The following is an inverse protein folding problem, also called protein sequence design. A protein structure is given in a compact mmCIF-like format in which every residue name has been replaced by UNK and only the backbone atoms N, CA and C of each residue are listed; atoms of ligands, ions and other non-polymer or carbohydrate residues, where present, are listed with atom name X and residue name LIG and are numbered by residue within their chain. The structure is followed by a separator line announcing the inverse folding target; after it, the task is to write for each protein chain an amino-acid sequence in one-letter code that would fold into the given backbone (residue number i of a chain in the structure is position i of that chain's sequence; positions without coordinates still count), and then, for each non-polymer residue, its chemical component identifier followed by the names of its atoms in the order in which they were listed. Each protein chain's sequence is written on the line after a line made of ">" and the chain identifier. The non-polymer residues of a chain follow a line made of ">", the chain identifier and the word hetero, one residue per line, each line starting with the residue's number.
data_IF_856980259045
#
_entry.id   IF_856980259045
#
_cell.length_a   1.000
_cell.length_b   1.000
_cell.length_c   1.000
_cell.angle_alpha   90.00
_cell.angle_beta   90.00
_cell.angle_gamma   90.00
#
_symmetry.space_group_name_H-M   'P 1'
#
loop_
_entity.id
_entity.type
_entity.pdbx_description
1 polymer ?
#
# COMPACT_ATOMS: atom_id res chain seq x y z
N UNK A 1 -15.54 2.23 -6.18
CA UNK A 1 -16.05 2.37 -4.60
C UNK A 1 -16.71 2.44 -3.47
N UNK A 2 -17.39 1.48 -2.97
CA UNK A 2 -18.44 1.61 -1.98
C UNK A 2 -18.64 2.74 -1.20
N UNK A 3 -20.02 3.10 -0.64
CA UNK A 3 -19.99 4.14 0.29
C UNK A 3 -19.58 4.50 1.76
N UNK A 4 -18.71 2.44 2.36
CA UNK A 4 -18.48 2.48 3.41
C UNK A 4 -16.76 2.91 3.23
N UNK A 5 -16.05 2.09 2.47
CA UNK A 5 -14.87 2.25 1.54
C UNK A 5 -14.66 4.04 1.96
N UNK A 6 -15.56 4.54 0.93
CA UNK A 6 -15.60 5.88 0.70
C UNK A 6 -15.19 7.00 2.43
N UNK A 7 -16.05 6.51 3.17
CA UNK A 7 -16.28 7.35 4.29
C UNK A 7 -15.19 6.74 5.70
N UNK A 8 -15.06 5.84 5.49
CA UNK A 8 -14.03 5.15 6.26
C UNK A 8 -12.28 6.23 5.60
N UNK A 9 -12.72 6.62 4.61
CA UNK A 9 -11.08 7.03 3.25
C UNK A 9 -11.52 8.58 4.26
N UNK A 10 -12.40 9.23 4.60
CA UNK A 10 -12.39 10.41 4.92
C UNK A 10 -12.16 10.60 6.29
N UNK A 11 -12.02 9.42 6.96
CA UNK A 11 -11.91 9.96 8.31
C UNK A 11 -10.21 9.13 8.88
N UNK A 12 -10.07 8.30 7.34
CA UNK A 12 -8.48 8.32 7.40
C UNK A 12 -7.63 9.30 7.09
N UNK A 13 -8.07 10.17 6.49
CA UNK A 13 -7.32 11.21 5.58
C UNK A 13 -6.60 12.32 6.54
N UNK A 14 -8.38 12.15 7.76
CA UNK A 14 -7.93 13.29 8.34
C UNK A 14 -6.71 13.33 8.98
N UNK A 15 -6.64 11.46 10.05
CA UNK A 15 -5.69 11.00 10.42
C UNK A 15 -4.32 11.49 10.34
N UNK A 16 -3.93 10.95 8.91
CA UNK A 16 -3.22 11.32 7.90
C UNK A 16 -2.32 12.22 7.72
N UNK A 17 -3.10 13.68 7.72
CA UNK A 17 -2.82 15.04 7.86
C UNK A 17 -2.24 15.49 9.34
N UNK A 18 -2.59 14.74 10.34
CA UNK A 18 -1.95 15.53 11.22
C UNK A 18 -0.71 14.46 11.85
N UNK A 19 -1.20 13.15 11.41
CA UNK A 19 0.34 12.40 11.77
C UNK A 19 1.75 12.66 10.70
N UNK A 20 1.31 13.00 9.36
CA UNK A 20 2.29 13.26 8.71
C UNK A 20 2.97 14.40 7.79
N UNK A 21 3.61 14.96 7.91
CA UNK A 21 4.21 16.25 7.55
C UNK A 21 4.64 15.94 6.27
N UNK A 22 5.08 16.94 5.69
CA UNK A 22 5.86 17.79 3.91
C UNK A 22 7.55 17.05 4.02
N UNK A 23 8.14 16.77 5.06
CA UNK A 23 9.35 16.33 5.35
C UNK A 23 9.74 15.06 5.31
N UNK A 24 8.00 14.07 5.82
CA UNK A 24 8.03 13.07 6.23
C UNK A 24 8.77 11.73 4.98
N UNK A 25 9.24 10.83 4.98
CA UNK A 25 9.90 9.71 3.88
C UNK A 25 8.66 8.55 4.32
N UNK A 26 7.71 8.32 3.17
CA UNK A 26 7.21 7.16 3.28
C UNK A 26 8.07 6.19 2.72
N UNK A 27 7.53 5.27 3.80
CA UNK A 27 8.06 3.81 3.43
C UNK A 27 7.27 2.60 3.25
N UNK A 28 7.46 1.35 3.23
CA UNK A 28 6.43 0.78 2.98
C UNK A 28 5.58 0.47 4.20
N UNK A 29 6.18 0.18 5.67
CA UNK A 29 5.40 -0.03 6.62
C UNK A 29 4.30 1.26 6.63
N UNK A 30 4.74 2.36 6.39
CA UNK A 30 3.55 3.45 6.23
C UNK A 30 2.50 3.26 5.67
N UNK A 31 2.84 3.10 4.69
CA UNK A 31 1.22 2.25 3.59
C UNK A 31 0.60 1.17 4.12
N UNK A 32 1.17 0.04 4.49
CA UNK A 32 0.85 -0.86 5.28
C UNK A 32 -0.24 -0.02 6.40
N UNK A 33 0.37 0.83 6.88
CA UNK A 33 -0.27 1.42 8.38
C UNK A 33 -1.41 2.04 7.70
N UNK A 34 -1.23 2.89 6.52
CA UNK A 34 -2.15 3.77 6.31
C UNK A 34 -3.65 2.71 5.37
N UNK A 35 -3.09 1.84 4.72
CA UNK A 35 -4.36 0.73 4.24
C UNK A 35 -4.78 0.23 6.14
N UNK A 36 -4.45 -0.27 6.86
CA UNK A 36 -4.73 -0.83 8.02
C UNK A 36 -5.75 0.72 8.45
N UNK A 37 -5.54 1.44 8.44
CA UNK A 37 -6.27 2.82 9.13
C UNK A 37 -7.35 2.48 8.56
N UNK A 38 -7.14 3.02 6.86
CA UNK A 38 -8.52 2.91 6.04
C UNK A 38 -9.70 2.15 5.85
N UNK A 39 -8.71 0.83 5.65
CA UNK A 39 -9.47 -0.30 5.29
C UNK A 39 -10.10 -1.65 5.93
N UNK A 40 -9.75 -1.17 7.44
CA UNK A 40 -9.20 -2.36 8.64
C UNK A 40 -10.81 -2.51 8.90
N UNK A 41 -11.53 -1.76 9.43
CA UNK A 41 -13.18 -1.41 9.39
C UNK A 41 -13.66 -2.39 8.31
N UNK A 42 -12.69 -2.34 6.79
CA UNK A 42 -13.62 -3.12 6.20
C UNK A 42 -13.49 -4.37 5.51
N UNK A 43 -12.33 -4.56 5.90
CA UNK A 43 -11.64 -5.70 5.35
C UNK A 43 -10.41 -6.37 6.45
N UNK A 44 -10.38 -7.56 6.07
CA UNK A 44 -9.50 -8.29 7.76
C UNK A 44 -8.00 -8.42 7.15
N UNK A 45 -7.89 -8.73 5.77
CA UNK A 45 -6.47 -8.61 5.06
C UNK A 45 -5.79 -7.13 5.38
N UNK A 46 -6.19 -5.93 5.54
CA UNK A 46 -5.95 -5.06 5.56
C UNK A 46 -4.67 -4.46 6.32
N UNK A 47 -3.62 -3.86 5.52
CA UNK A 47 -2.47 -3.77 6.42
C UNK A 47 -1.55 -4.71 5.97
N UNK A 48 -1.80 -5.99 5.48
CA UNK A 48 -0.83 -7.01 5.35
C UNK A 48 -0.79 -6.98 3.59
N UNK A 49 0.56 -7.37 3.03
CA UNK A 49 0.89 -7.81 2.05
C UNK A 49 -0.22 -9.08 1.83
N UNK A 50 -0.16 -9.03 0.11
CA UNK A 50 -1.35 -9.63 -0.50
C UNK A 50 -0.32 -10.97 -0.81
N UNK A 51 -1.16 -12.19 -0.39
CA UNK A 51 -1.16 -13.51 -0.84
C UNK A 51 -1.57 -14.20 -2.05
N UNK A 52 -2.24 -13.52 -2.57
CA UNK A 52 -2.51 -13.73 -4.30
C UNK A 52 -2.05 -12.90 -5.30
N UNK A 53 -2.07 -13.31 -6.75
CA UNK A 53 -1.82 -12.71 -7.82
C UNK A 53 -2.64 -11.81 -8.23
N UNK A 54 -3.04 -10.49 -9.12
CA UNK A 54 -3.86 -9.21 -9.18
C UNK A 54 -3.43 -9.47 -10.74
N UNK A 55 -4.51 -8.86 -11.24
CA UNK A 55 -4.30 -8.47 -12.89
C UNK A 55 -5.21 -7.48 -13.18
N UNK A 56 -5.06 -6.56 -13.68
CA UNK A 56 -5.93 -5.64 -14.20
C UNK A 56 -5.97 -5.11 -15.66
N UNK A 57 -7.35 -5.00 -16.40
CA UNK A 57 -6.85 -5.13 -17.90
C UNK A 57 -6.19 -5.86 -18.90
N UNK A 58 -5.80 -7.09 -18.37
CA UNK A 58 -4.88 -8.13 -18.92
C UNK A 58 -3.47 -7.68 -18.14
N UNK A 59 -3.03 -7.22 -17.49
CA UNK A 59 -1.58 -6.70 -16.84
C UNK A 59 -1.55 -7.22 -15.94
N UNK A 60 -0.95 -8.19 -15.26
CA UNK A 60 -0.47 -8.31 -13.97
C UNK A 60 0.33 -7.86 -13.21
N UNK A 61 0.16 -7.65 -11.46
CA UNK A 61 1.28 -7.04 -11.23
C UNK A 61 2.23 -7.80 -10.95
N UNK A 62 3.24 -7.45 -9.73
CA UNK A 62 4.57 -8.27 -9.37
C UNK A 62 3.52 -9.70 -8.60
N UNK A 63 4.55 -10.85 -8.44
CA UNK A 63 3.75 -11.80 -8.16
C UNK A 63 4.41 -11.94 -6.66
N UNK A 64 2.64 -12.57 -5.68
CA UNK A 64 2.45 -11.85 -4.54
C UNK A 64 3.70 -12.58 -3.39
N UNK A 65 4.43 -13.59 -3.86
CA UNK A 65 5.43 -14.24 -3.29
C UNK A 65 6.63 -13.24 -3.11
N UNK A 66 6.82 -11.86 -4.46
CA UNK A 66 7.83 -11.38 -4.55
C UNK A 66 7.52 -10.04 -4.03
N UNK A 67 6.74 -9.67 -3.87
CA UNK A 67 6.08 -8.73 -3.12
C UNK A 67 7.26 -8.09 -1.84
N UNK A 68 7.02 -8.68 -0.91
CA UNK A 68 7.99 -8.27 0.44
C UNK A 68 9.68 -8.17 -0.45
N UNK A 69 10.15 -9.16 -1.36
CA UNK A 69 11.65 -9.06 -1.46
C UNK A 69 11.49 -7.58 -2.36
N UNK A 70 10.76 -7.45 -3.55
CA UNK A 70 10.72 -6.34 -4.40
C UNK A 70 10.74 -4.79 -3.39
N UNK A 71 9.92 -4.67 -2.57
CA UNK A 71 9.80 -3.88 -1.36
C UNK A 71 11.09 -3.44 -0.46
N UNK A 72 11.37 -4.86 -0.01
CA UNK A 72 12.76 -4.54 0.82
C UNK A 72 14.00 -4.33 0.14
N UNK A 73 13.95 -4.52 -1.27
CA UNK A 73 15.10 -4.16 -2.26
C UNK A 73 15.24 -2.71 -2.69
N UNK A 74 13.93 -2.52 -2.40
CA UNK A 74 13.92 -1.03 -3.60
C UNK A 74 14.78 -0.12 -2.85
N UNK A 75 16.18 -0.19 -2.78
CA UNK A 75 17.17 1.33 -2.15
C UNK A 75 18.62 1.49 -3.53
N UNK A 76 18.28 0.88 -4.15
CA UNK A 76 19.47 1.24 -5.24
C UNK A 76 19.44 0.08 -5.94
N UNK A 77 19.21 -0.74 -6.85
CA UNK A 77 18.95 -0.98 -8.54
C UNK A 77 19.44 -0.52 -9.37
N UNK A 78 20.87 0.44 -9.66
CA UNK A 78 20.58 0.79 -11.52
C UNK A 78 20.74 -0.22 -12.21
N UNK A 79 19.33 0.00 -13.10
CA UNK A 79 19.38 -0.73 -14.46
C UNK A 79 20.50 -0.32 -15.24
N UNK A 80 21.41 -1.18 -15.31
CA UNK A 80 22.20 -1.09 -16.68
C UNK A 80 21.41 -1.79 -17.58
N UNK A 81 20.75 -0.64 -18.71
CA UNK A 81 20.55 -0.26 -20.05
C UNK A 81 21.62 -1.48 -20.60
N UNK A 82 21.53 -2.49 -21.42
CA UNK A 82 22.55 -2.60 -22.60
C UNK A 82 22.04 -2.36 -23.82
#
# INVERSE_FOLDING_TARGET
>A
MDEVEAREQFGALGHFLEVYDRDHRFNAQDICRMHEIWLGPVYEWAGNYRQVNIMKGGFPFAMARQVLALICSGSGRTVRQA
#
